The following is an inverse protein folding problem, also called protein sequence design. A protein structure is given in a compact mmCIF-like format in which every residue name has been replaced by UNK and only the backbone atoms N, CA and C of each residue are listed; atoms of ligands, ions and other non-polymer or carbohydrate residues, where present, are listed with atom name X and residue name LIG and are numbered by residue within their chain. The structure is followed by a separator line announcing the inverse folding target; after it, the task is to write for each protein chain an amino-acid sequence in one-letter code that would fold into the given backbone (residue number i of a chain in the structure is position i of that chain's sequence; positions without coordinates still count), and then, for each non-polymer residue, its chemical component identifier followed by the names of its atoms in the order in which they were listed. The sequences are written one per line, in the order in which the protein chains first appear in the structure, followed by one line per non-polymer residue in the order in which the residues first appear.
data_IF_753051453232
#
_entry.id   IF_753051453232
#
_cell.length_a   1.000
_cell.length_b   1.000
_cell.length_c   1.000
_cell.angle_alpha   90.00
_cell.angle_beta   90.00
_cell.angle_gamma   90.00
#
_symmetry.space_group_name_H-M   'P 1'
#
loop_
_entity.id
_entity.type
_entity.pdbx_description
1 polymer ?
#
# COMPACT_ATOMS: atom_id res chain seq x y z
N UNK A 1 -24.39 -10.15 -22.18
CA UNK A 1 -24.02 -8.81 -22.10
C UNK A 1 -25.36 -8.11 -22.26
N UNK A 2 -25.67 -7.10 -22.01
CA UNK A 2 -27.49 -6.76 -22.12
C UNK A 2 -27.43 -6.72 -23.63
N UNK A 3 -29.06 -6.98 -23.88
CA UNK A 3 -28.83 -6.83 -25.42
C UNK A 3 -29.26 -5.16 -25.23
N UNK A 4 -27.94 -4.24 -26.47
CA UNK A 4 -28.47 -3.19 -26.61
C UNK A 4 -29.37 -3.31 -27.98
N UNK A 5 -30.82 -2.71 -28.08
CA UNK A 5 -31.37 -2.39 -29.51
C UNK A 5 -31.40 -1.50 -29.65
N UNK A 6 -31.01 -0.59 -30.66
CA UNK A 6 -30.84 0.48 -31.17
C UNK A 6 -31.92 0.72 -32.73
N UNK A 7 -33.15 1.64 -32.10
CA UNK A 7 -34.12 2.32 -32.96
C UNK A 7 -33.29 2.91 -33.80
N UNK A 8 -33.56 2.76 -35.14
CA UNK A 8 -33.16 3.55 -36.53
C UNK A 8 -33.99 4.08 -37.53
N UNK A 9 -34.16 5.43 -38.19
CA UNK A 9 -34.88 5.60 -38.88
C UNK A 9 -34.46 4.38 -40.40
N UNK A 10 -36.04 4.37 -40.48
CA UNK A 10 -35.88 3.78 -42.20
C UNK A 10 -35.29 4.25 -42.94
N UNK A 11 -34.95 5.60 -43.60
CA UNK A 11 -33.87 5.87 -44.81
C UNK A 11 -32.70 5.39 -43.86
N UNK A 12 -32.20 5.91 -42.46
CA UNK A 12 -31.13 5.95 -42.34
C UNK A 12 -30.31 4.22 -42.60
N UNK A 13 -31.74 3.31 -42.48
CA UNK A 13 -31.13 1.94 -42.25
C UNK A 13 -31.31 1.35 -43.44
N UNK A 14 -32.09 2.04 -44.65
CA UNK A 14 -31.55 1.59 -45.98
C UNK A 14 -30.42 1.83 -46.18
N UNK A 15 -29.76 3.29 -46.13
CA UNK A 15 -28.51 3.80 -46.37
C UNK A 15 -27.28 2.46 -45.71
N UNK A 16 -27.49 2.20 -44.37
CA UNK A 16 -27.11 0.77 -44.01
C UNK A 16 -27.36 -0.40 -44.50
N UNK A 17 -27.73 -0.72 -44.99
CA UNK A 17 -28.36 -2.01 -45.39
C UNK A 17 -27.43 -1.61 -47.07
N UNK A 18 -27.49 -0.87 -47.58
CA UNK A 18 -27.07 -0.20 -48.96
C UNK A 18 -24.76 -0.44 -48.48
N UNK A 19 -24.56 -0.61 -47.44
CA UNK A 19 -23.32 -0.63 -47.33
C UNK A 19 -22.53 -1.87 -46.33
N UNK A 20 -23.37 -2.97 -46.74
CA UNK A 20 -22.85 -4.30 -46.61
C UNK A 20 -21.51 -4.88 -46.11
N UNK A 21 -20.03 -3.73 -46.31
CA UNK A 21 -19.06 -4.07 -45.86
C UNK A 21 -18.86 -3.46 -44.58
N UNK A 22 -19.73 -3.08 -43.86
CA UNK A 22 -19.63 -2.17 -42.59
C UNK A 22 -20.66 -3.47 -41.56
N UNK A 23 -19.39 -3.39 -40.54
CA UNK A 23 -20.07 -4.01 -39.50
C UNK A 23 -20.84 -2.99 -38.45
N UNK A 24 -22.15 -2.79 -38.80
CA UNK A 24 -22.59 -1.68 -38.38
C UNK A 24 -23.65 -1.70 -36.92
N UNK A 25 -23.65 -2.82 -36.56
CA UNK A 25 -23.88 -3.30 -34.96
C UNK A 25 -22.43 -2.87 -34.32
N UNK A 26 -21.38 -3.58 -34.70
CA UNK A 26 -20.13 -3.78 -33.78
C UNK A 26 -19.96 -1.95 -34.07
N UNK A 27 -20.18 -1.01 -35.24
CA UNK A 27 -19.91 0.27 -35.11
C UNK A 27 -20.64 1.11 -34.40
N UNK A 28 -21.98 1.02 -34.33
CA UNK A 28 -22.78 1.47 -33.23
C UNK A 28 -22.40 1.27 -31.93
N UNK A 29 -22.41 0.04 -31.57
CA UNK A 29 -21.86 -0.36 -30.35
C UNK A 29 -20.66 0.44 -29.77
N UNK A 30 -19.52 0.51 -30.86
CA UNK A 30 -18.40 1.30 -30.76
C UNK A 30 -18.50 2.53 -30.20
N UNK A 31 -19.44 3.58 -31.41
CA UNK A 31 -19.73 4.51 -31.41
C UNK A 31 -20.47 5.21 -30.07
N UNK A 32 -21.28 4.12 -29.38
CA UNK A 32 -21.98 4.40 -27.80
C UNK A 32 -21.26 4.04 -26.44
N UNK A 33 -20.04 3.47 -27.40
CA UNK A 33 -18.94 2.98 -25.97
C UNK A 33 -18.22 4.27 -25.82
N UNK A 34 -17.21 4.76 -27.09
CA UNK A 34 -16.90 5.79 -27.15
C UNK A 34 -17.32 7.03 -26.32
N UNK A 35 -18.83 7.21 -26.84
CA UNK A 35 -19.79 8.84 -26.21
C UNK A 35 -19.75 8.69 -24.90
N UNK A 36 -19.88 7.21 -24.34
CA UNK A 36 -20.50 6.98 -22.77
C UNK A 36 -19.24 7.42 -22.28
N UNK A 37 -18.21 6.65 -22.62
CA UNK A 37 -16.40 6.97 -21.98
C UNK A 37 -16.34 8.42 -21.81
N UNK A 38 -16.58 8.81 -23.21
CA UNK A 38 -16.59 10.36 -22.68
C UNK A 38 -17.13 11.45 -21.95
N UNK A 39 -18.55 10.69 -21.98
CA UNK A 39 -19.58 11.72 -20.89
C UNK A 39 -18.77 11.54 -19.46
N UNK A 40 -18.61 10.16 -19.18
CA UNK A 40 -18.30 9.77 -17.90
C UNK A 40 -16.75 10.47 -17.31
N UNK A 41 -15.88 10.56 -18.16
CA UNK A 41 -14.63 11.04 -17.58
C UNK A 41 -14.86 12.71 -17.92
N UNK A 42 -15.62 13.21 -18.70
CA UNK A 42 -16.23 14.78 -18.01
C UNK A 42 -16.72 15.16 -17.05
N UNK A 43 -17.59 14.37 -16.98
CA UNK A 43 -18.11 14.12 -15.36
C UNK A 43 -16.92 14.01 -13.96
N UNK A 44 -16.29 12.79 -14.10
CA UNK A 44 -15.37 12.94 -13.67
C UNK A 44 -14.45 14.45 -13.04
N UNK A 45 -13.52 14.77 -14.69
CA UNK A 45 -13.24 15.96 -14.58
C UNK A 45 -13.65 17.04 -14.17
N UNK A 46 -15.05 17.35 -14.42
CA UNK A 46 -15.97 18.18 -13.72
C UNK A 46 -15.96 18.17 -11.76
N UNK A 47 -16.16 16.88 -11.03
CA UNK A 47 -15.56 17.00 -9.59
C UNK A 47 -14.52 17.00 -9.38
N UNK A 48 -13.30 16.53 -9.87
CA UNK A 48 -12.21 17.11 -9.52
C UNK A 48 -12.05 18.61 -9.60
N UNK A 49 -12.05 19.17 -10.35
CA UNK A 49 -12.09 20.56 -10.73
C UNK A 49 -12.83 21.39 -10.02
N UNK A 50 -14.12 20.66 -9.02
CA UNK A 50 -15.13 21.56 -8.54
C UNK A 50 -14.34 21.48 -6.75
N UNK A 51 -13.03 20.52 -6.67
CA UNK A 51 -12.21 20.53 -5.43
C UNK A 51 -11.29 20.74 -5.60
N UNK A 52 -10.69 21.37 -6.75
CA UNK A 52 -9.22 22.22 -6.76
C UNK A 52 -9.42 23.26 -6.10
N UNK A 53 -7.90 22.78 -5.70
CA UNK A 53 -7.44 23.32 -4.20
C UNK A 53 -8.31 23.16 -2.50
N UNK A 54 -9.05 22.05 -2.72
CA UNK A 54 -9.55 21.47 -1.41
C UNK A 54 -9.31 20.33 -1.40
N UNK A 55 -7.86 20.40 -1.01
CA UNK A 55 -7.08 19.38 -0.55
C UNK A 55 -8.17 17.93 0.50
N UNK A 56 -8.63 18.55 1.58
CA UNK A 56 -9.35 17.31 2.10
C UNK A 56 -10.38 16.37 1.25
N UNK A 57 -11.16 17.47 0.49
CA UNK A 57 -12.09 17.03 -0.54
C UNK A 57 -11.66 15.74 -1.54
N UNK A 58 -10.19 16.26 -1.95
CA UNK A 58 -9.33 15.50 -3.06
C UNK A 58 -8.76 14.34 -2.94
N UNK A 59 -8.23 14.19 -0.94
CA UNK A 59 -8.20 12.95 -0.47
C UNK A 59 -8.84 12.18 -0.04
N UNK A 60 -10.24 12.67 0.35
CA UNK A 60 -11.27 11.99 0.49
C UNK A 60 -12.10 10.79 -1.15
N UNK A 61 -11.80 12.50 -2.01
CA UNK A 61 -11.98 11.47 -3.44
C UNK A 61 -11.37 10.08 -4.07
N UNK A 62 -10.05 10.34 -3.75
CA UNK A 62 -8.40 9.97 -3.84
C UNK A 62 -8.68 8.60 -3.15
N UNK A 63 -9.18 8.75 -1.50
CA UNK A 63 -9.60 7.12 -0.85
C UNK A 63 -10.68 6.57 -1.27
N UNK A 64 -11.71 7.13 -1.76
CA UNK A 64 -12.94 6.47 -2.32
C UNK A 64 -12.44 5.76 -3.60
N UNK A 65 -11.87 6.35 -4.47
CA UNK A 65 -11.10 5.94 -5.95
C UNK A 65 -10.04 4.10 -5.69
N UNK A 66 -9.43 4.10 -4.26
CA UNK A 66 -9.21 3.37 -3.54
C UNK A 66 -9.71 2.56 -3.24
N UNK A 67 -10.69 2.51 -3.19
CA UNK A 67 -11.83 1.58 -2.26
C UNK A 67 -11.81 1.39 -1.33
N UNK A 68 -11.38 2.48 -0.44
CA UNK A 68 -11.68 2.69 0.86
C UNK A 68 -12.58 2.82 1.64
N UNK A 69 -13.17 1.63 2.40
CA UNK A 69 -14.78 1.82 3.07
C UNK A 69 -14.63 3.44 3.92
N UNK A 70 -16.09 3.74 4.04
CA UNK A 70 -16.07 5.00 4.77
C UNK A 70 -15.71 4.80 5.91
N UNK A 71 -15.83 3.99 7.11
CA UNK A 71 -15.29 4.23 8.67
C UNK A 71 -14.07 4.50 8.32
N UNK A 72 -13.16 4.19 7.89
CA UNK A 72 -11.38 3.85 7.36
C UNK A 72 -11.14 5.47 6.61
N UNK A 73 -12.15 6.17 5.85
CA UNK A 73 -11.87 7.38 5.28
C UNK A 73 -12.05 8.30 6.29
N UNK A 74 -13.04 8.41 7.64
CA UNK A 74 -13.21 9.05 8.40
C UNK A 74 -12.26 8.92 9.34
N UNK A 75 -12.00 7.81 9.59
CA UNK A 75 -10.24 7.49 10.80
C UNK A 75 -9.29 8.07 10.13
N UNK A 76 -8.88 8.01 8.81
CA UNK A 76 -7.58 8.54 8.26
C UNK A 76 -7.74 9.97 7.98
N UNK A 77 -8.92 10.41 7.58
CA UNK A 77 -9.02 12.18 7.45
C UNK A 77 -8.60 12.74 9.17
N UNK A 78 -9.53 12.10 10.17
CA UNK A 78 -9.70 12.83 11.06
C UNK A 78 -7.77 13.01 11.67
N UNK A 79 -7.07 12.01 11.04
CA UNK A 79 -5.25 11.61 11.57
C UNK A 79 -4.35 12.83 10.60
N UNK A 80 -5.38 12.74 9.48
CA UNK A 80 -4.29 13.42 8.42
C UNK A 80 -4.28 15.15 8.37
N UNK A 81 -5.82 15.46 8.93
CA UNK A 81 -6.20 16.70 9.05
C UNK A 81 -6.53 17.51 10.48
N UNK A 82 -5.71 16.67 11.47
CA UNK A 82 -6.60 16.83 12.94
C UNK A 82 -7.62 17.68 13.50
N UNK A 83 -8.59 17.12 12.58
CA UNK A 83 -10.07 18.07 12.33
C UNK A 83 -10.93 16.98 12.41
N UNK A 84 -12.12 16.63 12.70
CA UNK A 84 -13.11 15.81 12.34
C UNK A 84 -13.91 15.98 11.23
N UNK A 85 -13.95 15.03 9.81
CA UNK A 85 -14.46 15.46 8.55
C UNK A 85 -15.55 14.47 8.12
N UNK A 86 -16.05 13.74 8.79
CA UNK A 86 -17.43 12.79 8.80
C UNK A 86 -18.44 13.83 7.66
N UNK A 87 -18.67 14.69 7.94
CA UNK A 87 -19.65 15.60 7.10
C UNK A 87 -18.75 15.53 5.58
N UNK A 88 -17.98 15.58 5.64
CA UNK A 88 -17.11 16.34 4.35
C UNK A 88 -16.98 14.81 3.29
N UNK A 89 -17.02 13.80 4.36
CA UNK A 89 -16.34 12.54 3.52
C UNK A 89 -18.11 12.66 2.95
N UNK A 90 -18.81 12.46 4.04
CA UNK A 90 -20.46 12.30 3.57
C UNK A 90 -21.11 13.29 1.97
N UNK A 91 -20.10 14.12 2.05
CA UNK A 91 -20.78 15.13 0.76
C UNK A 91 -19.86 14.84 -0.02
N UNK A 92 -18.70 14.37 0.33
CA UNK A 92 -18.15 13.85 -1.30
C UNK A 92 -18.85 12.48 -2.03
N UNK A 93 -19.10 11.84 -0.89
CA UNK A 93 -20.04 10.20 -1.04
C UNK A 93 -21.10 10.67 -2.03
N UNK A 94 -21.85 11.69 -1.50
CA UNK A 94 -23.18 12.44 -2.17
C UNK A 94 -22.56 13.06 -3.55
N UNK A 95 -21.86 13.75 -3.46
CA UNK A 95 -21.31 14.35 -5.12
C UNK A 95 -20.89 13.33 -6.36
N UNK A 96 -20.58 11.95 -5.29
CA UNK A 96 -20.46 10.74 -6.45
C UNK A 96 -21.69 10.06 -7.12
N UNK A 97 -22.49 9.90 -6.02
CA UNK A 97 -23.81 9.53 -6.32
C UNK A 97 -24.33 10.60 -7.30
N UNK A 98 -24.71 11.80 -6.90
CA UNK A 98 -25.45 12.71 -7.28
C UNK A 98 -25.25 12.63 -9.21
N UNK A 99 -24.03 12.65 -9.33
CA UNK A 99 -23.23 12.65 -10.68
C UNK A 99 -23.50 11.10 -11.47
N UNK A 100 -23.74 10.56 -10.60
CA UNK A 100 -24.49 9.05 -11.35
C UNK A 100 -22.98 7.95 -11.85
N UNK A 101 -22.04 8.33 -10.76
CA UNK A 101 -20.54 7.80 -11.51
C UNK A 101 -20.69 6.12 -11.05
N UNK A 102 -20.73 5.25 -11.82
CA UNK A 102 -20.50 3.63 -11.93
C UNK A 102 -19.51 3.56 -10.59
N UNK A 103 -19.71 2.20 -9.36
CA UNK A 103 -19.10 2.05 -8.43
C UNK A 103 -17.99 1.88 -8.92
N UNK A 104 -16.33 2.15 -8.21
CA UNK A 104 -14.90 2.70 -8.51
C UNK A 104 -14.59 0.87 -9.25
N UNK A 105 -15.28 -0.45 -8.89
CA UNK A 105 -14.49 -1.35 -9.06
C UNK A 105 -15.23 -1.87 -10.80
N UNK A 106 -16.36 -0.95 -11.51
CA UNK A 106 -16.82 -1.48 -12.63
C UNK A 106 -15.44 -0.29 -13.63
N UNK A 107 -15.77 -1.01 -15.14
CA UNK A 107 -15.31 -0.52 -16.06
C UNK A 107 -15.60 0.34 -16.96
N UNK A 108 -15.64 1.55 -17.39
CA UNK A 108 -15.80 2.29 -18.71
C UNK A 108 -16.14 1.04 -19.92
N UNK A 109 -16.80 1.70 -20.73
CA UNK A 109 -16.76 1.14 -22.11
C UNK A 109 -15.40 0.56 -22.23
N UNK A 110 -14.68 1.21 -22.64
CA UNK A 110 -13.31 0.97 -23.22
C UNK A 110 -12.55 0.08 -21.90
N UNK A 111 -13.05 0.24 -20.80
CA UNK A 111 -12.55 -1.42 -20.28
C UNK A 111 -11.01 -0.64 -19.00
N UNK A 112 -11.08 1.02 -19.12
CA UNK A 112 -10.02 1.13 -17.95
C UNK A 112 -10.85 1.63 -16.95
N UNK A 113 -11.17 1.34 -15.26
CA UNK A 113 -11.93 1.34 -13.84
C UNK A 113 -11.86 2.88 -13.73
N UNK A 114 -13.22 2.90 -12.92
CA UNK A 114 -13.42 4.44 -13.08
C UNK A 114 -13.10 5.12 -11.91
N UNK A 115 -12.41 3.86 -10.86
CA UNK A 115 -11.06 4.44 -9.91
C UNK A 115 -9.64 4.75 -10.21
N UNK A 116 -9.52 4.30 -11.32
CA UNK A 116 -7.93 4.72 -12.14
C UNK A 116 -8.70 6.03 -12.94
N UNK A 117 -9.70 6.24 -13.83
CA UNK A 117 -9.61 7.79 -13.76
C UNK A 117 -10.05 8.84 -12.65
N UNK A 118 -10.34 8.37 -12.39
CA UNK A 118 -10.47 9.58 -10.59
C UNK A 118 -9.34 9.89 -10.15
N UNK A 119 -8.18 8.76 -10.51
CA UNK A 119 -6.72 8.62 -9.28
C UNK A 119 -6.38 9.80 -10.31
N UNK A 120 -5.78 8.95 -11.68
CA UNK A 120 -5.45 9.44 -12.85
C UNK A 120 -5.54 11.68 -12.59
N UNK A 121 -6.76 12.07 -12.71
CA UNK A 121 -7.69 13.34 -12.76
C UNK A 121 -7.18 14.30 -11.66
N UNK A 122 -7.13 13.40 -10.10
CA UNK A 122 -6.82 14.44 -9.15
C UNK A 122 -5.27 14.21 -8.89
N UNK A 123 -4.25 13.37 -9.67
CA UNK A 123 -2.71 13.52 -9.42
C UNK A 123 -2.59 14.40 -10.83
N UNK A 124 -3.33 14.60 -11.97
CA UNK A 124 -3.05 15.54 -12.93
C UNK A 124 -3.73 16.87 -12.50
N UNK A 125 -4.65 17.08 -11.67
CA UNK A 125 -5.16 18.58 -11.30
C UNK A 125 -4.00 18.94 -9.73
N UNK A 126 -3.87 18.19 -8.93
CA UNK A 126 -3.30 18.27 -7.75
C UNK A 126 -2.22 17.32 -6.91
N UNK A 127 -2.02 16.68 -7.88
CA UNK A 127 -0.35 15.73 -7.33
C UNK A 127 0.77 16.65 -6.89
N UNK A 128 0.98 17.89 -7.43
CA UNK A 128 2.16 17.99 -6.53
C UNK A 128 1.91 19.17 -5.14
N UNK A 129 0.61 19.66 -4.96
CA UNK A 129 0.34 19.70 -3.96
C UNK A 129 0.08 18.63 -2.98
N UNK A 130 -0.65 17.39 -3.19
CA UNK A 130 -0.79 16.74 -2.38
C UNK A 130 0.50 15.76 -1.82
N UNK A 131 1.99 15.61 -3.18
CA UNK A 131 3.05 14.92 -2.78
C UNK A 131 3.54 16.63 -1.63
N UNK A 132 3.45 17.58 -2.34
CA UNK A 132 4.29 18.92 -0.88
C UNK A 132 4.07 19.00 0.22
N UNK A 133 2.02 18.50 0.62
CA UNK A 133 1.49 18.41 1.94
C UNK A 133 2.23 17.00 2.45
N UNK A 134 2.24 16.00 2.01
CA UNK A 134 2.94 14.65 2.85
C UNK A 134 4.24 15.36 3.28
N UNK A 135 5.10 15.72 1.91
CA UNK A 135 6.41 15.50 2.52
C UNK A 135 6.64 16.37 3.82
N UNK A 136 5.56 17.85 3.96
CA UNK A 136 5.71 18.72 5.08
C UNK A 136 5.06 17.92 6.04
N UNK A 137 4.42 16.93 6.29
CA UNK A 137 3.60 16.71 7.37
C UNK A 137 4.50 15.38 7.90
N UNK A 138 5.50 14.82 6.61
CA UNK A 138 6.58 13.89 7.17
C UNK A 138 7.78 14.38 8.17
N UNK A 139 7.95 15.66 7.42
CA UNK A 139 8.90 16.64 7.84
C UNK A 139 8.69 17.24 9.34
N UNK A 140 7.61 17.79 9.79
CA UNK A 140 6.72 18.06 10.99
C UNK A 140 6.71 17.16 11.95
N UNK A 141 6.77 15.37 11.67
CA UNK A 141 5.98 14.91 12.19
C UNK A 141 7.36 13.97 13.52
N UNK A 142 6.43 13.61 14.59
CA UNK A 142 7.55 13.17 16.01
C UNK A 142 8.65 12.44 15.37
N UNK A 143 9.75 12.55 16.01
CA UNK A 143 10.75 11.67 15.79
C UNK A 143 10.65 10.08 15.39
N UNK A 144 9.80 9.63 16.56
CA UNK A 144 9.04 8.24 16.30
C UNK A 144 8.37 8.12 15.41
N UNK A 145 7.55 9.04 14.66
CA UNK A 145 6.99 8.47 13.50
C UNK A 145 8.36 8.68 12.48
N UNK A 146 8.65 9.60 12.46
CA UNK A 146 9.80 9.41 11.43
C UNK A 146 10.94 7.99 11.29
N UNK A 147 10.78 7.56 12.37
CA UNK A 147 11.39 6.23 12.09
C UNK A 147 10.48 5.17 11.51
N UNK A 148 9.08 5.22 11.74
CA UNK A 148 8.57 4.45 11.49
C UNK A 148 8.47 4.60 9.58
N UNK A 149 7.84 5.68 9.30
CA UNK A 149 8.30 6.31 8.09
C UNK A 149 9.57 5.68 6.97
N UNK A 150 10.65 5.70 7.78
CA UNK A 150 11.96 5.06 7.11
C UNK A 150 12.15 3.86 7.08
N UNK A 151 10.96 3.00 7.92
CA UNK A 151 10.78 1.67 7.53
C UNK A 151 10.05 1.43 6.18
N UNK A 152 9.04 2.59 5.83
CA UNK A 152 8.14 1.99 5.06
C UNK A 152 8.60 1.68 3.50
N UNK A 153 9.81 1.99 3.02
CA UNK A 153 10.71 1.97 2.07
C UNK A 153 10.87 0.04 1.85
N UNK A 154 11.34 -0.71 2.80
CA UNK A 154 11.73 -1.92 3.10
C UNK A 154 10.31 -2.48 3.14
N UNK A 155 9.52 -2.13 3.52
CA UNK A 155 8.41 -3.08 3.53
C UNK A 155 7.41 -2.68 2.00
N UNK A 156 7.29 -2.15 1.51
CA UNK A 156 6.82 -2.12 -0.36
C UNK A 156 7.93 -2.40 -1.48
N UNK A 157 9.51 -2.30 -1.14
CA UNK A 157 10.27 -2.45 -1.90
C UNK A 157 10.14 -3.02 -3.60
N UNK A 158 9.35 -4.48 -3.07
CA UNK A 158 8.76 -5.26 -4.23
C UNK A 158 8.11 -5.39 -5.21
N UNK A 159 7.27 -3.92 -4.62
CA UNK A 159 6.01 -3.14 -5.46
C UNK A 159 5.71 -1.80 -5.68
N UNK A 160 7.07 -1.60 -6.20
CA UNK A 160 7.00 -0.22 -6.15
C UNK A 160 6.37 0.34 -7.41
N UNK A 161 6.20 -0.42 -8.57
CA UNK A 161 5.31 -0.30 -9.68
C UNK A 161 4.20 -0.83 -10.07
N UNK A 162 3.63 -0.87 -8.93
CA UNK A 162 1.92 -1.22 -8.56
C UNK A 162 1.17 0.22 -8.47
N UNK A 163 -0.13 0.56 -8.85
CA UNK A 163 -0.64 2.22 -9.03
C UNK A 163 -1.15 1.61 -7.27
N UNK A 164 -0.89 1.66 -6.73
CA UNK A 164 -0.52 0.94 -4.96
C UNK A 164 -0.92 -0.22 -4.21
N UNK A 165 -0.08 -0.68 -3.02
CA UNK A 165 -0.07 -1.36 -2.49
C UNK A 165 -0.36 -1.72 -0.97
N UNK A 166 -1.17 -2.93 -0.30
CA UNK A 166 -1.46 -3.19 1.03
C UNK A 166 -0.42 -3.68 1.63
N UNK A 167 -0.10 -2.93 2.92
CA UNK A 167 1.26 -3.58 3.53
C UNK A 167 0.03 -4.03 5.19
N UNK A 168 0.74 -5.26 5.98
CA UNK A 168 -0.28 -5.96 7.37
C UNK A 168 0.35 -4.84 8.11
N UNK A 169 -0.53 -4.27 9.38
CA UNK A 169 -0.15 -3.57 10.30
C UNK A 169 1.00 -4.48 11.40
N UNK A 170 0.58 -5.57 11.56
CA UNK A 170 1.37 -6.30 12.74
C UNK A 170 2.83 -6.36 12.65
N UNK A 171 3.21 -6.53 11.54
CA UNK A 171 4.78 -7.15 10.90
C UNK A 171 5.17 -5.74 11.07
N UNK A 172 4.34 -4.32 10.35
CA UNK A 172 5.54 -3.14 11.11
C UNK A 172 5.15 -2.88 12.43
N UNK A 173 4.25 -3.00 12.86
CA UNK A 173 3.88 -2.17 14.49
C UNK A 173 5.01 -3.35 15.42
N UNK A 174 5.79 -4.93 14.98
CA UNK A 174 6.35 -5.75 15.16
C UNK A 174 7.97 -4.67 15.15
N UNK A 175 8.49 -4.56 13.93
CA UNK A 175 9.32 -4.27 13.25
C UNK A 175 10.00 -2.61 14.09
N UNK A 176 8.50 -2.16 13.71
CA UNK A 176 9.35 -0.45 14.48
C UNK A 176 9.12 -0.56 16.36
N UNK A 177 8.24 -1.69 16.88
CA UNK A 177 8.39 -1.73 18.52
C UNK A 177 9.67 -1.98 18.80
N UNK A 178 10.66 -3.22 17.87
CA UNK A 178 11.60 -3.58 18.37
C UNK A 178 12.58 -2.54 17.57
N UNK A 179 12.94 -1.65 16.81
CA UNK A 179 13.66 -0.44 16.60
C UNK A 179 13.69 -0.19 17.59
N UNK A 180 12.63 0.82 18.08
CA UNK A 180 12.52 2.18 18.97
C UNK A 180 12.10 1.74 20.14
N UNK A 181 12.29 0.31 20.96
CA UNK A 181 12.37 -0.22 22.14
C UNK A 181 11.47 -0.16 22.74
N UNK A 182 10.30 0.62 21.97
CA UNK A 182 8.91 0.95 22.48
C UNK A 182 7.36 0.33 21.88
N UNK A 183 6.46 0.38 22.48
CA UNK A 183 5.38 0.27 22.25
C UNK A 183 5.15 1.03 21.07
N UNK A 184 4.51 0.90 20.40
CA UNK A 184 4.41 1.95 18.40
C UNK A 184 3.02 2.16 18.42
N UNK A 185 2.43 3.17 17.88
CA UNK A 185 1.45 3.31 17.50
C UNK A 185 1.37 4.05 15.79
N UNK A 186 1.48 2.56 14.91
CA UNK A 186 1.21 2.80 13.93
C UNK A 186 0.63 3.77 13.28
N UNK A 187 -0.63 3.67 13.92
CA UNK A 187 -1.49 4.79 12.99
C UNK A 187 -1.06 6.21 12.95
N UNK A 188 0.00 7.09 13.35
CA UNK A 188 0.64 8.28 13.31
C UNK A 188 1.08 8.06 11.93
N UNK A 189 1.22 6.68 11.19
CA UNK A 189 1.34 7.11 9.94
C UNK A 189 0.14 7.40 8.87
N UNK A 190 -0.71 7.51 8.95
CA UNK A 190 -2.30 7.98 8.60
C UNK A 190 -1.99 9.39 8.79
N UNK A 191 -1.47 9.79 10.00
CA UNK A 191 -1.11 11.72 10.17
C UNK A 191 0.09 12.12 9.24
N UNK A 192 0.69 11.52 8.29
CA UNK A 192 1.55 11.44 7.61
C UNK A 192 1.07 11.94 5.84
N UNK A 193 -0.29 10.90 5.79
CA UNK A 193 -0.52 10.83 4.33
C UNK A 193 -0.07 9.97 3.64
N UNK A 194 0.80 9.45 4.39
CA UNK A 194 1.57 8.02 3.28
C UNK A 194 0.84 6.65 3.46
N UNK A 195 -0.10 6.87 3.78
CA UNK A 195 -1.12 5.54 4.84
C UNK A 195 -2.26 5.90 4.76
N UNK A 196 -3.40 5.11 4.18
CA UNK A 196 -4.87 4.94 4.67
C UNK A 196 -5.21 3.88 5.36
N UNK A 197 -5.80 3.97 6.35
CA UNK A 197 -6.44 2.58 7.18
C UNK A 197 -7.58 1.84 5.98
N UNK A 198 -6.71 0.58 6.68
CA UNK A 198 -7.94 -0.55 5.45
C UNK A 198 -8.24 -1.62 6.62
N UNK A 199 -8.85 -2.56 6.16
CA UNK A 199 -9.01 -4.05 6.59
C UNK A 199 -8.84 -5.32 5.63
N UNK A 200 -8.51 -5.75 5.47
CA UNK A 200 -8.54 -7.02 4.92
C UNK A 200 -9.55 -8.01 5.49
N UNK A 201 -10.89 -8.72 4.93
CA UNK A 201 -11.24 -9.82 5.29
C UNK A 201 -11.80 -10.76 4.41
N UNK A 202 -11.63 -11.77 4.89
CA UNK A 202 -12.02 -13.27 4.05
C UNK A 202 -13.12 -14.17 5.07
N UNK A 203 -13.23 -15.10 4.66
CA UNK A 203 -14.09 -16.13 5.31
C UNK A 203 -12.81 -16.86 6.01
N UNK A 204 -11.71 -16.83 5.54
CA UNK A 204 -10.69 -17.87 6.54
C UNK A 204 -9.88 -16.89 7.50
N UNK A 205 -9.70 -15.78 6.98
CA UNK A 205 -8.75 -14.60 8.16
C UNK A 205 -9.28 -13.00 8.16
N UNK A 206 -9.46 -12.05 8.80
CA UNK A 206 -9.26 -10.95 8.72
C UNK A 206 -8.07 -10.04 9.64
N UNK A 207 -7.76 -8.89 8.94
CA UNK A 207 -6.50 -8.25 9.89
C UNK A 207 -6.18 -7.06 8.84
N UNK A 208 -5.99 -6.15 9.93
CA UNK A 208 -6.19 -4.22 9.37
C UNK A 208 -4.74 -4.10 8.50
N UNK A 209 -4.89 -3.17 7.85
CA UNK A 209 -4.15 -3.34 6.53
C UNK A 209 -3.58 -1.34 6.58
N UNK A 210 -2.79 -1.33 6.31
CA UNK A 210 -2.90 0.37 5.17
C UNK A 210 -2.63 -0.06 4.08
N UNK A 211 -3.38 1.20 3.31
CA UNK A 211 -3.24 1.29 1.95
C UNK A 211 -2.56 2.49 1.67
N UNK A 212 -0.93 1.77 0.90
CA UNK A 212 -0.11 2.72 0.24
C UNK A 212 -0.41 3.29 -0.69
N UNK A 213 -0.90 4.52 -1.34
CA UNK A 213 -1.48 5.09 -2.62
C UNK A 213 -0.62 5.40 -3.41
N UNK A 214 -0.51 5.48 -5.11
CA UNK A 214 0.63 5.71 -5.68
C UNK A 214 1.47 6.42 -6.01
N UNK A 215 0.68 7.92 -5.29
CA UNK A 215 1.72 8.92 -5.06
C UNK A 215 2.81 8.59 -3.48
N UNK A 216 2.15 7.94 -2.56
CA UNK A 216 3.00 7.71 -1.54
C UNK A 216 4.16 7.01 -1.84
N UNK A 217 4.06 6.24 -3.23
CA UNK A 217 5.58 4.93 -3.41
C UNK A 217 6.24 5.80 -3.63
N UNK A 218 6.14 7.01 -4.63
CA UNK A 218 7.02 8.27 -5.09
C UNK A 218 7.71 8.32 -4.33
N UNK A 219 7.01 8.99 -3.01
CA UNK A 219 7.78 9.47 -2.06
C UNK A 219 8.66 9.15 -1.11
N UNK A 220 8.11 7.42 -1.47
CA UNK A 220 8.83 6.70 -0.34
C UNK A 220 10.34 6.03 -1.14
N UNK A 221 10.12 6.40 -2.57
CA UNK A 221 11.10 6.26 -3.63
C UNK A 221 12.68 7.16 -3.79
N UNK A 222 11.93 8.68 -3.48
CA UNK A 222 12.71 9.94 -3.14
C UNK A 222 13.17 9.63 -1.86
N UNK A 223 12.53 9.41 -0.38
CA UNK A 223 13.07 9.12 0.80
C UNK A 223 14.06 8.44 1.08
N UNK A 224 13.87 6.80 -0.03
CA UNK A 224 15.44 6.06 0.36
C UNK A 224 16.70 6.84 -0.09
N UNK A 225 16.30 7.88 -1.58
CA UNK A 225 17.59 8.21 -2.60
C UNK A 225 17.99 9.23 -2.01
N UNK A 226 16.35 10.17 -1.06
CA UNK A 226 17.46 11.68 -0.10
C UNK A 226 16.54 11.48 1.30
N UNK A 227 16.95 11.16 2.19
CA UNK A 227 16.58 10.60 3.62
C UNK A 227 16.45 12.16 4.09
N UNK A 228 17.76 13.04 3.88
CA UNK A 228 18.06 14.19 4.51
C UNK A 228 16.93 15.35 4.20
N UNK A 229 16.52 15.08 3.03
CA UNK A 229 15.22 16.26 2.20
C UNK A 229 14.22 15.81 3.56
N UNK A 230 13.54 14.62 4.01
CA UNK A 230 12.41 14.94 4.85
C UNK A 230 12.72 14.65 5.86
N UNK A 231 13.57 15.04 6.69
CA UNK A 231 14.12 15.54 7.92
C UNK A 231 14.25 13.65 8.68
N UNK A 232 14.05 12.52 7.94
CA UNK A 232 13.93 10.82 8.29
C UNK A 232 15.78 10.40 8.79
N UNK A 233 16.00 9.61 9.62
CA UNK A 233 16.85 8.82 9.83
C UNK A 233 17.13 7.85 8.47
N UNK A 234 18.59 7.99 8.37
CA UNK A 234 19.16 7.09 7.01
C UNK A 234 18.48 5.69 6.87
N UNK A 235 18.03 5.41 6.12
CA UNK A 235 17.50 4.29 5.33
C UNK A 235 18.27 3.08 5.26
N UNK A 236 19.70 3.15 5.16
CA UNK A 236 20.70 2.49 4.59
C UNK A 236 21.73 2.13 5.74
N UNK A 237 22.59 1.05 6.43
CA UNK A 237 23.49 1.17 7.49
C UNK A 237 24.80 1.45 6.92
N UNK A 238 26.15 2.21 7.42
CA UNK A 238 26.73 2.28 6.54
C UNK A 238 28.24 1.05 7.03
N UNK A 239 29.22 1.42 5.57
CA UNK A 239 30.27 0.51 5.44
C UNK A 239 30.92 -0.38 7.41
N UNK A 240 30.55 0.05 7.74
CA UNK A 240 31.67 0.18 9.14
C UNK A 240 30.52 -0.53 10.06
N UNK A 241 29.32 -0.20 10.27
CA UNK A 241 28.45 -0.79 10.75
C UNK A 241 28.00 -2.72 10.37
N UNK A 242 27.76 -2.59 8.97
CA UNK A 242 27.76 -3.76 8.82
C UNK A 242 29.27 -4.81 8.84
N UNK A 243 30.15 -3.81 8.58
CA UNK A 243 31.37 -4.53 8.77
C UNK A 243 31.72 -5.13 10.27
N UNK A 244 31.26 -4.79 11.60
CA UNK A 244 31.57 -4.87 12.64
C UNK A 244 30.38 -6.19 13.02
N UNK A 245 29.28 -6.18 12.16
CA UNK A 245 27.96 -6.93 12.92
C UNK A 245 28.07 -8.33 11.92
N UNK A 246 29.12 -8.40 11.25
CA UNK A 246 30.09 -9.27 10.07
C UNK A 246 31.00 -10.19 11.07
N UNK A 247 31.37 -9.46 11.79
CA UNK A 247 32.65 -9.93 13.19
C UNK A 247 31.59 -10.97 14.44
N UNK A 248 31.06 -10.88 14.55
CA UNK A 248 30.31 -11.39 15.61
C UNK A 248 29.52 -12.57 15.14
N UNK A 249 30.02 -13.69 15.96
CA UNK A 249 29.35 -14.82 15.42
C UNK A 249 28.04 -15.10 15.99
N UNK A 250 27.03 -14.26 16.79
CA UNK A 250 25.65 -14.22 16.60
C UNK A 250 25.10 -13.86 15.05
N UNK A 251 26.07 -13.19 14.10
CA UNK A 251 25.37 -12.78 13.06
C UNK A 251 25.49 -14.15 11.93
N UNK A 252 26.50 -14.79 12.09
CA UNK A 252 26.96 -16.19 11.49
C UNK A 252 25.84 -16.98 11.77
N UNK A 253 25.62 -16.97 13.10
CA UNK A 253 24.51 -17.73 13.61
C UNK A 253 22.93 -17.67 12.73
N UNK A 254 22.73 -16.53 13.40
CA UNK A 254 21.80 -15.39 13.28
C UNK A 254 21.60 -15.62 11.14
N UNK A 255 22.28 -15.45 10.33
CA UNK A 255 22.66 -15.89 8.84
C UNK A 255 22.24 -17.71 8.86
N UNK A 256 22.79 -18.58 9.33
CA UNK A 256 22.15 -19.84 9.24
C UNK A 256 20.86 -20.34 9.45
N UNK A 257 20.74 -19.87 10.62
CA UNK A 257 19.36 -19.62 11.41
C UNK A 257 18.05 -19.49 9.54
N UNK A 258 18.75 -17.89 9.09
CA UNK A 258 17.78 -17.65 8.07
C UNK A 258 17.96 -18.11 7.08
N UNK A 259 18.63 -18.99 6.92
CA UNK A 259 18.65 -20.22 5.65
C UNK A 259 18.48 -19.49 4.46
N UNK A 260 18.80 -18.45 4.10
CA UNK A 260 18.75 -17.65 3.09
C UNK A 260 18.08 -16.24 3.45
N UNK A 261 17.35 -15.64 2.19
CA UNK A 261 16.96 -13.99 2.47
C UNK A 261 15.76 -13.96 2.92
N UNK A 262 14.91 -15.30 3.81
CA UNK A 262 13.65 -15.34 4.05
C UNK A 262 13.62 -16.13 4.52
N UNK A 263 12.55 -16.35 5.71
CA UNK A 263 12.94 -17.35 6.91
C UNK A 263 11.41 -17.32 7.42
N UNK A 264 10.26 -18.38 7.29
CA UNK A 264 9.23 -18.58 7.63
C UNK A 264 8.64 -19.38 8.99
N UNK A 265 8.06 -18.79 10.25
CA UNK A 265 8.25 -19.47 11.35
C UNK A 265 6.90 -18.85 12.07
N UNK A 266 6.52 -20.63 12.42
CA UNK A 266 4.90 -20.19 13.29
C UNK A 266 4.90 -19.15 14.48
N UNK A 267 4.37 -18.01 14.58
CA UNK A 267 4.25 -16.96 15.14
C UNK A 267 3.95 -17.05 16.73
N UNK A 268 3.25 -18.82 17.30
CA UNK A 268 2.94 -19.37 18.47
C UNK A 268 4.23 -20.15 19.02
N UNK A 269 4.84 -20.26 18.39
CA UNK A 269 6.19 -21.06 18.58
C UNK A 269 7.47 -20.63 18.17
N UNK A 270 7.47 -19.45 17.99
CA UNK A 270 8.89 -18.75 17.59
C UNK A 270 9.97 -18.76 18.45
N UNK A 271 9.46 -18.76 19.83
CA UNK A 271 10.71 -18.67 21.11
C UNK A 271 11.30 -20.18 20.81
N UNK A 272 10.01 -20.98 21.25
CA UNK A 272 10.55 -22.67 20.74
C UNK A 272 11.33 -23.29 19.61
N UNK A 273 11.48 -22.50 18.40
CA UNK A 273 11.65 -22.88 17.07
C UNK A 273 12.87 -22.45 17.26
N UNK A 274 13.46 -20.95 17.47
CA UNK A 274 14.78 -20.46 18.19
C UNK A 274 15.57 -20.74 18.84
N UNK A 275 15.09 -21.78 20.09
CA UNK A 275 15.69 -22.31 20.94
C UNK A 275 16.52 -23.81 20.68
N UNK A 276 15.56 -24.50 19.77
CA UNK A 276 15.42 -25.81 19.18
C UNK A 276 17.02 -25.44 18.37
N UNK A 277 16.74 -24.49 17.43
CA UNK A 277 17.80 -24.45 16.50
C UNK A 277 18.92 -24.27 17.27
N UNK A 278 19.06 -22.83 18.24
CA UNK A 278 20.36 -22.74 19.24
C UNK A 278 20.77 -23.44 19.67
N UNK A 279 19.68 -25.03 20.30
CA UNK A 279 20.25 -25.87 20.97
C UNK A 279 22.03 -26.59 20.43
N UNK A 280 22.17 -26.39 18.88
CA UNK A 280 23.36 -26.70 18.36
C UNK A 280 24.78 -25.96 18.27
N UNK A 281 24.41 -24.59 18.69
CA UNK A 281 25.24 -23.75 19.21
C UNK A 281 25.42 -22.94 20.63
N UNK A 282 26.72 -22.78 20.87
CA UNK A 282 27.19 -21.93 21.62
C UNK A 282 26.66 -20.59 21.87
N UNK A 283 25.29 -20.34 22.09
CA UNK A 283 24.68 -18.80 21.11
C UNK A 283 23.13 -19.39 22.55
N UNK A 284 23.11 -18.42 22.97
CA UNK A 284 21.79 -18.00 24.04
C UNK A 284 21.02 -16.99 23.29
N UNK A 285 19.79 -17.60 23.40
CA UNK A 285 18.65 -17.10 23.11
C UNK A 285 18.10 -15.14 22.97
N UNK A 286 19.19 -14.80 24.36
CA UNK A 286 18.81 -13.45 24.24
C UNK A 286 20.05 -12.44 23.49
N UNK A 287 21.10 -13.30 23.37
CA UNK A 287 22.13 -12.86 22.54
C UNK A 287 21.91 -12.64 20.66
N UNK A 288 20.48 -13.98 20.31
CA UNK A 288 19.78 -14.31 19.10
C UNK A 288 18.75 -12.86 19.19
N UNK A 289 18.19 -12.88 20.00
CA UNK A 289 17.47 -11.20 19.90
C UNK A 289 18.22 -10.31 19.71
N UNK A 290 18.91 -9.88 20.51
CA UNK A 290 19.91 -8.74 20.18
C UNK A 290 20.75 -8.62 19.02
N UNK A 291 21.04 -9.77 18.80
CA UNK A 291 21.35 -9.58 17.12
C UNK A 291 20.44 -9.17 16.37
N UNK A 292 18.89 -9.91 16.26
CA UNK A 292 17.81 -9.29 15.58
C UNK A 292 17.57 -7.83 15.78
N UNK A 293 17.44 -7.66 16.59
CA UNK A 293 17.56 -6.22 17.29
C UNK A 293 18.48 -5.37 16.49
N UNK A 294 19.93 -5.85 16.65
CA UNK A 294 21.07 -4.90 15.92
C UNK A 294 20.41 -4.46 14.69
N UNK A 295 19.82 -5.84 13.68
CA UNK A 295 19.48 -6.21 12.32
C UNK A 295 18.64 -5.01 12.17
N UNK A 296 17.13 -5.11 13.04
CA UNK A 296 15.99 -4.11 12.72
C UNK A 296 16.88 -2.55 12.86
N UNK A 297 17.32 -2.02 13.88
CA UNK A 297 18.03 -0.92 14.29
C UNK A 297 18.52 -0.40 12.80
N UNK A 298 20.03 -1.20 12.11
CA UNK A 298 20.25 -1.29 10.99
C UNK A 298 19.24 -1.48 9.95
N UNK A 299 18.33 -1.09 9.45
CA UNK A 299 17.28 -1.51 8.49
C UNK A 299 18.19 -2.59 7.86
N UNK A 300 18.47 -3.87 8.20
CA UNK A 300 19.09 -4.83 7.40
C UNK A 300 18.10 -5.85 7.24
N UNK A 301 17.12 -5.91 8.33
CA UNK A 301 16.06 -6.87 8.49
C UNK A 301 14.56 -6.56 9.17
N UNK A 302 13.57 -7.14 8.50
CA UNK A 302 12.00 -6.17 9.00
C UNK A 302 11.10 -7.47 9.34
N UNK A 303 10.22 -7.88 9.94
CA UNK A 303 9.44 -8.62 10.33
C UNK A 303 7.65 -8.54 9.92
N UNK A 304 7.79 -8.85 8.37
CA UNK A 304 6.50 -9.12 8.09
C UNK A 304 5.54 -10.47 8.54
N UNK A 305 4.16 -10.22 8.58
CA UNK A 305 3.35 -10.90 8.94
C UNK A 305 2.28 -12.08 7.74
N UNK A 306 2.08 -13.04 7.75
CA UNK A 306 1.34 -13.88 6.86
C UNK A 306 0.41 -14.65 7.73
N UNK A 307 -1.18 -14.02 7.63
CA UNK A 307 -1.86 -14.61 8.39
C UNK A 307 -1.84 -15.98 7.55
N UNK A 308 -2.36 -16.94 8.01
CA UNK A 308 -3.17 -18.21 8.24
C UNK A 308 -3.96 -18.46 8.67
N UNK A 309 -4.99 -19.71 7.97
CA UNK A 309 -6.53 -19.55 8.34
C UNK A 309 -6.43 -20.55 9.95
N UNK A 310 -7.37 -19.97 10.66
CA UNK A 310 -7.18 -21.15 11.75
C UNK A 310 -7.97 -22.06 11.72
N UNK A 311 -8.88 -22.12 11.06
CA UNK A 311 -10.05 -23.40 10.46
C UNK A 311 -10.36 -23.61 9.07
N UNK A 312 -10.83 -24.96 8.36
CA UNK A 312 -12.01 -24.74 8.25
C UNK A 312 -11.98 -26.29 7.44
N UNK A 313 -12.95 -27.35 7.90
CA UNK A 313 -13.03 -28.80 7.52
C UNK A 313 -11.75 -29.61 7.74
N UNK A 314 -12.14 -30.78 7.15
CA UNK A 314 -10.91 -31.90 7.12
C UNK A 314 -9.20 -31.49 6.75
N UNK A 315 -8.77 -30.09 5.87
CA UNK A 315 -7.63 -29.85 5.92
C UNK A 315 -6.80 -28.99 7.04
N UNK A 316 -5.90 -29.31 7.61
CA UNK A 316 -4.78 -29.30 8.82
C UNK A 316 -4.90 -27.72 8.92
N UNK A 317 -5.12 -26.72 9.84
CA UNK A 317 -5.10 -25.29 10.56
C UNK A 317 -3.29 -25.02 9.90
N UNK A 318 -2.81 -24.26 8.92
CA UNK A 318 -1.75 -23.42 8.94
C UNK A 318 -1.84 -22.15 10.19
N UNK A 319 -0.55 -22.48 11.06
CA UNK A 319 -0.57 -21.24 11.80
C UNK A 319 -0.62 -19.85 10.95
N UNK A 320 -0.80 -18.98 11.60
CA UNK A 320 -0.25 -17.48 11.61
C UNK A 320 1.02 -17.59 11.68
N UNK A 321 2.30 -17.03 10.80
CA UNK A 321 3.37 -17.22 10.60
C UNK A 321 4.00 -15.83 10.61
N UNK A 322 5.16 -15.30 11.25
CA UNK A 322 5.96 -14.21 10.87
C UNK A 322 7.29 -14.46 10.01
N UNK A 323 7.04 -13.65 8.87
CA UNK A 323 8.49 -13.81 7.89
C UNK A 323 9.28 -12.73 7.98
N UNK A 324 10.50 -13.26 8.22
CA UNK A 324 11.88 -12.43 8.41
C UNK A 324 12.48 -12.50 7.03
N UNK A 325 12.51 -11.00 7.15
CA UNK A 325 13.38 -11.08 5.43
C UNK A 325 14.27 -9.82 5.68
N UNK A 326 15.74 -10.40 4.90
CA UNK A 326 16.70 -9.22 4.74
C UNK A 326 16.41 -8.11 3.94
N UNK A 327 17.30 -7.05 4.66
CA UNK A 327 17.05 -5.73 3.17
C UNK A 327 18.26 -5.68 2.77
N UNK A 328 19.33 -6.83 3.05
CA UNK A 328 20.35 -6.52 2.73
C UNK A 328 20.53 -6.97 0.97
N UNK A 329 21.44 -6.54 0.06
CA UNK A 329 21.98 -7.00 -1.32
C UNK A 329 22.51 -8.18 -1.10
N UNK A 330 22.01 -9.07 -1.59
CA UNK A 330 22.94 -10.77 -2.48
C UNK A 330 24.16 -10.15 -2.25
N UNK A 331 24.87 -9.36 -2.79
CA UNK A 331 25.94 -8.94 -2.75
C UNK A 331 26.70 -8.46 -1.63
N UNK A 332 25.65 -8.38 -0.48
CA UNK A 332 26.25 -7.93 0.79
C UNK A 332 26.05 -8.93 1.47
N UNK A 333 26.22 -10.50 0.92
CA UNK A 333 26.88 -11.68 1.73
C UNK A 333 27.75 -12.46 1.83
N UNK A 334 28.40 -11.56 0.44
CA UNK A 334 29.29 -11.85 -0.75
C UNK A 334 30.69 -11.52 -0.24
N UNK A 335 30.95 -11.62 1.21
CA UNK A 335 32.55 -11.09 1.14
C UNK A 335 32.72 -11.57 2.90
N UNK A 336 33.24 -12.97 2.58
CA UNK A 336 34.30 -13.77 3.69
C UNK A 336 34.23 -15.04 2.51
N UNK A 337 35.68 -15.09 2.15
CA UNK A 337 36.31 -16.41 1.90
C UNK A 337 37.58 -16.89 2.62
#
# INVERSE_FOLDING_TARGET
MPRVTVRVEDELKEKMDEQEQVNWSEFIRQSIRERVSESDRRQIQKLVREYDGDLPRLFTLYMFAERISKNHIYETMERLFDEDHDKLVDDVENDIDELHLPKMYKKTPDGERYSDLIIEEVETLAGDAIRTYVRDRIAEAPEVTKEGVSLLPHFVRNRRNDDGTSLKQRGLTRTWSIRSNSDVNTDRLLGTGLAFADYYRSNAYSYSTYRIPGYALDILDELERHPTQFKVPVSHPDTETVAKLKQSEAFDVFLSWMDGMTKRIPKHGETEEIQEFLSDYDLMIDQFEDMRKQLIENNMLVLEYSPHRSSTGSRSSLPAQWKYRTCLAPSDFVTVS
#
